data_IF_174921868989
#
_entry.id   IF_174921868989
#
_cell.length_a   1.000
_cell.length_b   1.000
_cell.length_c   1.000
_cell.angle_alpha   90.00
_cell.angle_beta   90.00
_cell.angle_gamma   90.00
#
_symmetry.space_group_name_H-M   'P 1'
#
loop_
_entity.id
_entity.type
_entity.pdbx_description
1 polymer ?
#
# COMPACT_ATOMS: atom_id res chain seq x y z
N UNK A 1 -17.06 2.33 17.42
CA UNK A 1 -16.21 2.99 16.18
C UNK A 1 -15.95 2.21 14.82
N UNK A 2 -16.59 3.00 14.01
CA UNK A 2 -16.57 2.14 12.91
C UNK A 2 -15.48 2.15 11.78
N UNK A 3 -14.73 1.19 11.54
CA UNK A 3 -13.37 0.98 11.01
C UNK A 3 -13.64 0.90 9.65
N UNK A 4 -12.74 1.36 8.86
CA UNK A 4 -12.64 1.01 7.38
C UNK A 4 -12.27 -0.30 6.99
N UNK A 5 -12.79 -0.87 6.16
CA UNK A 5 -12.68 -2.33 5.80
C UNK A 5 -12.08 -2.40 4.50
N UNK A 6 -11.01 -3.87 5.16
CA UNK A 6 -10.29 -4.18 3.75
C UNK A 6 -10.84 -4.57 2.62
N UNK A 7 -10.70 -4.57 1.47
CA UNK A 7 -11.24 -5.00 0.34
C UNK A 7 -9.55 -5.63 -0.05
N UNK A 8 -9.90 -6.77 -1.07
CA UNK A 8 -8.61 -7.73 -1.49
C UNK A 8 -8.91 -7.44 -3.10
N UNK A 9 -7.70 -6.69 -4.06
CA UNK A 9 -7.78 -7.19 -5.31
C UNK A 9 -6.78 -7.61 -5.77
N UNK A 10 -7.35 -9.02 -6.54
CA UNK A 10 -6.23 -9.97 -6.66
C UNK A 10 -6.00 -10.00 -8.11
N UNK A 11 -4.59 -9.87 -8.78
CA UNK A 11 -4.23 -10.35 -10.24
C UNK A 11 -3.46 -11.43 -10.35
N UNK A 12 -4.08 -12.28 -11.35
CA UNK A 12 -3.25 -13.49 -11.69
C UNK A 12 -2.79 -13.14 -13.32
N UNK A 13 -1.11 -13.52 -13.20
CA UNK A 13 -0.95 -13.14 -14.28
C UNK A 13 -0.81 -14.66 -15.49
N UNK A 14 -0.86 -14.37 -16.55
CA UNK A 14 -0.08 -15.20 -17.45
C UNK A 14 0.65 -16.19 -17.25
N UNK A 15 1.46 -15.44 -16.50
CA UNK A 15 2.89 -16.68 -15.75
C UNK A 15 2.27 -17.33 -14.76
N UNK A 16 1.10 -17.13 -14.62
CA UNK A 16 0.43 -18.17 -13.07
C UNK A 16 1.20 -16.85 -11.68
N UNK A 17 1.81 -15.90 -11.68
CA UNK A 17 2.07 -15.16 -10.57
C UNK A 17 0.60 -14.65 -10.56
N UNK A 18 0.79 -14.65 -9.07
CA UNK A 18 -0.70 -14.05 -8.33
C UNK A 18 0.20 -12.82 -7.26
N UNK A 19 -1.04 -11.62 -7.38
CA UNK A 19 -0.55 -10.47 -6.88
C UNK A 19 -1.82 -10.17 -6.38
N UNK A 20 -1.87 -9.33 -4.73
CA UNK A 20 -2.89 -9.04 -4.52
C UNK A 20 -2.37 -7.82 -3.27
N UNK A 21 -3.18 -6.68 -3.78
CA UNK A 21 -3.22 -5.68 -3.03
C UNK A 21 -4.72 -5.44 -2.34
N UNK A 22 -4.35 -4.70 -1.16
CA UNK A 22 -5.54 -4.66 0.15
C UNK A 22 -5.63 -3.10 0.03
N UNK A 23 -6.64 -2.59 -0.47
CA UNK A 23 -7.86 -1.55 0.02
C UNK A 23 -8.44 -1.17 0.77
N UNK A 24 -8.53 0.29 1.34
CA UNK A 24 -9.79 0.05 1.82
C UNK A 24 -10.65 1.41 0.90
N UNK A 25 -12.19 1.40 1.00
CA UNK A 25 -12.93 2.61 0.27
C UNK A 25 -13.30 3.83 1.38
N UNK A 26 -12.37 4.85 1.44
CA UNK A 26 -12.94 5.81 2.30
C UNK A 26 -13.49 6.75 1.64
N UNK A 27 -14.77 7.29 2.32
CA UNK A 27 -16.25 8.73 1.79
C UNK A 27 -16.64 7.73 0.83
N UNK A 28 -17.04 6.61 0.62
CA UNK A 28 -17.86 5.81 -0.64
C UNK A 28 -17.13 6.06 -1.94
N UNK A 29 -15.77 6.71 -2.24
CA UNK A 29 -15.32 7.06 -3.75
C UNK A 29 -13.80 6.83 -3.76
N UNK A 30 -13.30 6.98 -2.87
CA UNK A 30 -11.33 6.88 -3.41
C UNK A 30 -11.10 5.37 -2.83
N UNK A 31 -10.45 4.82 -3.20
CA UNK A 31 -9.91 3.66 -2.42
C UNK A 31 -8.25 4.14 -2.18
N UNK A 32 -8.53 3.80 -1.03
CA UNK A 32 -6.46 3.77 -0.28
C UNK A 32 -5.90 2.73 -0.21
N UNK A 33 -4.79 2.59 -0.87
CA UNK A 33 -4.44 1.46 -0.90
C UNK A 33 -3.16 1.24 0.33
N UNK A 34 -3.18 -0.25 1.11
CA UNK A 34 -2.24 -0.36 2.12
C UNK A 34 -0.62 -0.08 1.42
N UNK A 35 0.13 0.80 1.97
CA UNK A 35 1.53 0.82 1.72
C UNK A 35 2.47 -0.48 2.20
N UNK A 36 2.57 -1.04 2.76
CA UNK A 36 2.76 -2.13 3.10
C UNK A 36 2.71 -3.35 1.69
N UNK A 37 1.59 -3.53 1.05
CA UNK A 37 1.08 -4.53 -0.11
C UNK A 37 1.43 -3.68 -1.32
N UNK A 38 2.09 -2.41 -1.37
CA UNK A 38 2.42 -1.51 -2.28
C UNK A 38 3.47 -2.08 -2.36
N UNK A 39 4.61 -1.04 -1.18
CA UNK A 39 6.03 -1.63 -0.74
C UNK A 39 6.50 -3.00 -1.30
N UNK A 40 5.84 -3.93 -1.10
CA UNK A 40 6.50 -5.45 -1.19
C UNK A 40 6.01 -5.85 -2.41
N UNK A 41 5.24 -4.88 -3.51
CA UNK A 41 4.65 -5.43 -4.91
C UNK A 41 5.77 -5.06 -5.53
N UNK A 42 6.53 -3.77 -5.64
CA UNK A 42 7.26 -3.21 -6.05
C UNK A 42 8.77 -3.41 -5.45
N UNK A 43 9.25 -4.62 -4.71
CA UNK A 43 10.51 -4.48 -4.39
C UNK A 43 10.60 -3.78 -3.30
N UNK A 44 10.26 -2.86 -2.90
CA UNK A 44 10.62 -1.82 -1.78
C UNK A 44 11.13 -2.68 -0.66
N UNK A 45 12.72 -1.94 0.35
CA UNK A 45 12.62 -2.60 1.08
C UNK A 45 11.95 -1.74 2.48
N UNK A 46 11.17 -2.60 3.29
CA UNK A 46 10.46 -2.02 4.33
C UNK A 46 11.50 -1.64 5.65
N UNK A 47 11.13 -0.72 6.43
CA UNK A 47 12.15 -0.74 7.63
C UNK A 47 11.85 -2.00 8.45
N UNK A 48 12.96 -1.61 10.09
CA UNK A 48 13.19 -2.73 11.08
C UNK A 48 11.82 -3.64 10.96
N UNK A 49 10.89 -2.66 11.17
CA UNK A 49 9.33 -2.96 11.93
C UNK A 49 8.64 -3.72 10.87
N UNK A 50 9.16 -3.90 9.61
CA UNK A 50 8.37 -4.30 8.32
C UNK A 50 7.21 -3.12 8.01
N UNK A 51 7.18 -1.84 7.96
CA UNK A 51 6.56 -0.63 7.88
C UNK A 51 7.25 0.03 6.68
N UNK A 52 6.39 0.92 5.89
CA UNK A 52 6.94 1.40 4.79
C UNK A 52 6.67 3.17 4.59
N UNK A 53 6.51 3.51 6.52
CA UNK A 53 6.33 4.89 6.20
C UNK A 53 7.08 6.02 6.22
N UNK A 54 8.92 4.81 6.57
CA UNK A 54 9.83 5.19 6.35
C UNK A 54 10.12 5.93 4.72
N UNK A 55 9.87 4.74 3.98
CA UNK A 55 10.14 5.13 2.93
C UNK A 55 9.49 5.92 2.12
N UNK A 56 8.11 6.25 2.43
CA UNK A 56 6.84 6.67 1.83
C UNK A 56 7.65 8.55 1.99
N UNK A 57 7.90 8.87 3.19
CA UNK A 57 8.49 10.05 3.58
C UNK A 57 9.76 10.03 3.02
N UNK A 58 10.81 9.33 2.92
CA UNK A 58 11.94 8.81 1.63
C UNK A 58 11.42 10.23 0.52
N UNK A 59 10.28 9.41 -0.03
CA UNK A 59 9.89 9.89 -1.56
C UNK A 59 9.21 10.95 -1.45
N UNK A 60 9.09 11.76 0.08
CA UNK A 60 7.99 12.58 -0.37
C UNK A 60 6.62 12.29 -0.42
N UNK A 61 6.38 11.04 -0.07
CA UNK A 61 4.83 10.41 -0.74
C UNK A 61 3.79 10.77 0.70
N UNK A 62 2.86 11.64 0.56
CA UNK A 62 1.89 11.50 1.45
C UNK A 62 0.96 9.96 2.12
N UNK A 63 0.63 9.71 3.20
CA UNK A 63 -0.12 8.77 3.54
C UNK A 63 -0.54 9.02 4.38
N UNK A 64 -2.13 8.65 5.07
CA UNK A 64 -3.06 8.61 5.46
C UNK A 64 -2.67 7.47 7.12
N UNK A 65 -2.45 7.75 7.94
CA UNK A 65 -3.17 6.41 9.14
C UNK A 65 -4.02 6.12 9.51
N UNK A 66 -4.66 5.09 9.31
CA UNK A 66 -6.07 4.30 9.72
C UNK A 66 -5.32 2.76 10.73
N UNK A 67 -6.47 3.10 11.64
CA UNK A 67 -7.30 1.35 11.79
C UNK A 67 -8.28 1.15 11.13
N UNK A 68 -7.52 -0.29 10.64
CA UNK A 68 -8.37 -0.99 9.73
C UNK A 68 -8.72 -2.24 9.64
N UNK A 69 -10.40 -2.64 9.37
CA UNK A 69 -10.95 -3.86 9.67
C UNK A 69 -10.97 -4.76 9.31
N UNK A 70 -10.74 -6.25 9.00
CA UNK A 70 -11.15 -7.45 8.37
C UNK A 70 -12.34 -8.16 8.98
N UNK A 71 -11.96 -9.42 8.29
CA UNK A 71 -13.29 -10.15 8.49
C UNK A 71 -13.23 -10.27 10.41
N UNK A 72 -11.95 -10.56 10.86
CA UNK A 72 -11.75 -10.82 12.17
C UNK A 72 -11.97 -9.61 13.06
N UNK A 73 -11.78 -8.28 12.75
CA UNK A 73 -12.24 -7.06 13.41
C UNK A 73 -11.11 -5.96 13.25
N UNK A 74 -10.84 -5.15 13.74
CA UNK A 74 -9.86 -4.15 13.72
C UNK A 74 -8.42 -4.44 13.80
N UNK A 75 -7.65 -4.60 12.78
CA UNK A 75 -6.23 -4.98 12.38
C UNK A 75 -4.90 -4.34 12.30
N UNK A 76 -4.94 -3.06 13.57
CA UNK A 76 -3.91 -1.92 14.15
C UNK A 76 -3.96 -0.53 12.81
N UNK A 77 -2.90 0.21 13.29
CA UNK A 77 -3.11 0.96 12.26
C UNK A 77 -1.93 1.13 11.28
N UNK A 78 -2.46 1.18 10.10
CA UNK A 78 -1.68 1.13 8.22
C UNK A 78 -1.69 2.52 7.98
N UNK A 79 -0.37 2.62 7.31
CA UNK A 79 -0.13 3.79 6.33
C UNK A 79 -1.07 3.44 5.19
N UNK A 80 -1.82 4.41 4.77
CA UNK A 80 -2.69 4.20 3.45
C UNK A 80 -2.15 5.55 2.59
N UNK A 81 -2.35 4.81 1.43
CA UNK A 81 -2.04 5.41 0.07
C UNK A 81 -2.89 5.92 -0.93
N UNK A 82 -3.20 7.07 -1.44
CA UNK A 82 -3.53 7.12 -2.70
C UNK A 82 -3.51 6.35 -4.15
N UNK A 83 -4.16 6.22 -5.13
CA UNK A 83 -3.79 5.68 -5.91
C UNK A 83 -2.88 6.26 -6.87
N UNK A 84 -2.86 7.62 -6.82
CA UNK A 84 -1.81 8.87 -7.51
C UNK A 84 -0.36 9.03 -7.26
N UNK A 85 -0.45 8.25 -5.51
CA UNK A 85 0.85 8.25 -4.43
C UNK A 85 1.26 6.90 -5.01
N UNK A 86 0.63 5.90 -5.00
CA UNK A 86 0.92 4.44 -5.42
C UNK A 86 1.57 4.48 -7.10
N UNK A 87 0.98 5.04 -7.61
CA UNK A 87 1.80 5.74 -9.33
C UNK A 87 3.12 5.95 -8.99
N UNK A 88 3.15 7.30 -8.30
CA UNK A 88 4.23 8.30 -8.03
C UNK A 88 5.37 6.90 -7.17
N UNK A 89 4.88 6.49 -6.16
CA UNK A 89 6.21 5.61 -5.38
C UNK A 89 6.39 4.56 -7.02
N UNK A 90 5.91 4.02 -7.73
CA UNK A 90 6.16 2.95 -8.46
C UNK A 90 7.03 3.84 -9.67
N UNK A 91 6.90 5.09 -9.61
CA UNK A 91 8.36 5.74 -10.76
C UNK A 91 9.18 6.23 -10.22
N UNK A 92 9.14 6.92 -8.68
CA UNK A 92 10.71 6.58 -7.98
C UNK A 92 10.78 5.38 -7.70
N UNK A 93 10.61 4.36 -7.26
CA UNK A 93 11.05 3.10 -7.81
C UNK A 93 12.13 2.68 -9.00
N UNK A 94 11.65 2.60 -10.05
CA UNK A 94 11.94 2.55 -11.07
C UNK A 94 13.11 3.57 -11.16
N UNK A 95 12.86 4.72 -10.78
CA UNK A 95 14.26 5.78 -10.97
C UNK A 95 15.61 5.68 -10.36
N UNK A 96 15.31 4.78 -9.47
CA UNK A 96 16.35 4.18 -8.38
C UNK A 96 17.36 3.24 -9.20
N UNK A 97 16.35 2.21 -9.77
CA UNK A 97 17.03 0.98 -10.46
C UNK A 97 17.78 1.50 -11.98
N UNK A 98 17.15 2.44 -12.36
CA UNK A 98 18.01 3.17 -13.80
C UNK A 98 19.62 3.90 -13.42
N UNK A 99 19.69 4.39 -11.96
CA UNK A 99 20.43 4.68 -11.81
C UNK A 99 21.58 3.72 -10.72
N UNK A 100 21.51 2.86 -10.45
CA UNK A 100 22.11 1.23 -9.99
C UNK A 100 23.09 0.83 -10.84
#
# INVERSE_FOLDING_TARGET
>A
MNFPRINTMTTEMHTGDVQRLRFVVLNGSAAYFLAKDVGSLIGLRADDDGDYRSVLEQFGISFFDAVVSDQSGPIGSHALITEQDYKRLIAEAIKRLAVA
#
